data_IF_388025924427
#
_entry.id   IF_388025924427
#
_cell.length_a   1.000
_cell.length_b   1.000
_cell.length_c   1.000
_cell.angle_alpha   90.00
_cell.angle_beta   90.00
_cell.angle_gamma   90.00
#
_symmetry.space_group_name_H-M   'P 1'
#
loop_
_entity.id
_entity.type
_entity.pdbx_description
1 polymer ?
#
# COMPACT_ATOMS: atom_id res chain seq x y z
N UNK A 1 -37.43 28.00 -1.61
CA UNK A 1 -36.30 27.99 -2.90
C UNK A 1 -35.68 28.87 -1.63
N UNK A 2 -34.05 27.87 -1.57
CA UNK A 2 -33.55 26.89 -2.32
C UNK A 2 -33.56 25.67 -1.59
N UNK A 3 -32.95 24.34 -1.65
CA UNK A 3 -32.63 23.39 -0.91
C UNK A 3 -31.28 22.93 -1.66
N UNK A 4 -30.12 23.30 -0.60
CA UNK A 4 -28.81 22.78 -1.02
C UNK A 4 -28.81 21.02 -1.54
N UNK A 5 -28.47 21.22 -2.79
CA UNK A 5 -27.72 19.43 -3.08
C UNK A 5 -26.53 19.59 -2.31
N UNK A 6 -25.65 18.20 -1.50
CA UNK A 6 -24.95 17.84 -1.57
C UNK A 6 -24.18 17.68 -2.86
N UNK A 7 -22.96 18.04 -2.81
CA UNK A 7 -21.84 17.85 -4.06
C UNK A 7 -21.28 16.36 -4.32
N UNK A 8 -21.27 15.98 -5.24
CA UNK A 8 -21.19 14.47 -5.93
C UNK A 8 -19.54 14.10 -5.57
N UNK A 9 -19.22 13.86 -4.28
CA UNK A 9 -17.64 13.29 -4.77
C UNK A 9 -17.78 12.29 -4.78
N UNK A 10 -16.87 12.27 -6.26
CA UNK A 10 -16.59 11.19 -7.01
C UNK A 10 -16.26 9.63 -6.65
N UNK A 11 -16.42 9.23 -5.14
CA UNK A 11 -16.44 8.24 -4.57
C UNK A 11 -17.27 6.93 -5.63
N UNK A 12 -16.51 6.16 -6.65
CA UNK A 12 -17.10 5.07 -7.12
C UNK A 12 -17.30 4.33 -5.60
N UNK A 13 -18.38 3.65 -5.36
CA UNK A 13 -19.09 2.68 -4.93
C UNK A 13 -19.39 1.21 -5.35
N UNK A 14 -17.96 0.19 -5.43
CA UNK A 14 -18.00 -0.72 -6.22
C UNK A 14 -18.62 -1.93 -4.45
N UNK A 15 -19.89 -2.36 -4.57
CA UNK A 15 -20.18 -2.62 -4.15
C UNK A 15 -20.37 -4.31 -3.67
N UNK A 16 -19.35 -4.79 -3.78
CA UNK A 16 -18.83 -6.39 -3.99
C UNK A 16 -20.30 -7.47 -3.21
N UNK A 17 -21.08 -8.10 -3.73
CA UNK A 17 -21.61 -9.00 -3.10
C UNK A 17 -21.57 -9.68 -2.00
N UNK A 18 -20.72 -9.14 -0.80
CA UNK A 18 -20.38 -10.03 0.41
C UNK A 18 -20.85 -8.84 1.50
N UNK A 19 -21.23 -7.32 1.11
CA UNK A 19 -21.70 -6.48 2.17
C UNK A 19 -20.87 -6.22 3.26
N UNK A 20 -19.27 -5.86 2.43
CA UNK A 20 -18.55 -4.90 3.25
C UNK A 20 -17.61 -4.20 2.04
N UNK A 21 -17.66 -2.63 2.51
CA UNK A 21 -17.38 -1.60 1.06
C UNK A 21 -16.14 -1.88 1.11
N UNK A 22 -15.61 -2.72 -0.08
CA UNK A 22 -13.87 -2.28 -0.02
C UNK A 22 -13.75 -1.35 -0.78
N UNK A 23 -13.66 0.20 -0.02
CA UNK A 23 -13.54 1.31 -0.35
C UNK A 23 -11.77 1.34 -0.22
N UNK A 24 -11.34 1.82 -1.44
CA UNK A 24 -10.02 2.84 -1.58
C UNK A 24 -10.18 3.85 -1.02
N UNK A 25 -9.44 4.34 -0.31
CA UNK A 25 -9.16 5.39 0.51
C UNK A 25 -7.89 6.50 0.10
N UNK A 26 -7.84 7.85 0.33
CA UNK A 26 -6.77 9.09 0.27
C UNK A 26 -6.51 8.98 2.03
N UNK A 27 -5.34 8.51 2.52
CA UNK A 27 -5.01 8.51 3.93
C UNK A 27 -4.14 9.91 4.57
N UNK A 28 -4.47 10.58 5.25
CA UNK A 28 -2.75 11.49 5.48
C UNK A 28 -2.29 11.64 6.57
N UNK A 29 -1.01 10.88 6.64
CA UNK A 29 -0.20 10.67 8.25
C UNK A 29 0.02 11.79 8.87
N UNK A 30 -0.13 12.16 10.47
CA UNK A 30 0.46 13.15 10.29
C UNK A 30 2.07 13.46 10.31
N UNK A 31 2.44 14.73 10.92
CA UNK A 31 3.85 15.02 10.74
C UNK A 31 4.63 13.63 12.09
N UNK A 32 4.75 13.15 12.76
CA UNK A 32 5.32 12.72 14.10
C UNK A 32 5.34 11.51 13.37
N UNK A 33 4.62 10.49 12.30
CA UNK A 33 4.35 9.54 11.47
C UNK A 33 5.04 9.21 10.76
N UNK A 34 5.38 10.69 9.46
CA UNK A 34 6.27 10.60 9.00
C UNK A 34 7.64 11.27 9.22
N UNK A 35 8.02 11.55 10.13
CA UNK A 35 9.18 11.56 11.03
C UNK A 35 9.43 10.39 11.07
N UNK A 36 9.49 9.68 11.87
CA UNK A 36 9.42 7.91 12.93
C UNK A 36 9.60 7.22 11.09
N UNK A 37 8.89 7.50 10.29
CA UNK A 37 8.95 6.64 9.02
C UNK A 37 10.73 7.17 8.47
N UNK A 38 10.33 8.33 8.05
CA UNK A 38 12.23 8.73 7.36
C UNK A 38 12.99 8.13 7.68
N UNK A 39 13.12 8.47 9.60
CA UNK A 39 14.41 7.86 10.40
C UNK A 39 14.20 5.97 10.67
N UNK A 40 13.01 5.35 9.84
CA UNK A 40 13.10 3.95 9.41
C UNK A 40 14.04 4.00 8.38
N UNK A 41 13.32 4.32 7.01
CA UNK A 41 14.06 4.67 6.08
C UNK A 41 15.75 4.83 5.95
N UNK A 42 16.07 5.68 6.88
CA UNK A 42 17.54 6.45 6.75
C UNK A 42 18.51 4.60 6.95
N UNK A 43 17.74 3.95 7.57
CA UNK A 43 18.13 2.86 8.69
C UNK A 43 18.24 1.51 8.05
N UNK A 44 17.37 1.32 6.74
CA UNK A 44 17.04 0.35 5.93
C UNK A 44 17.56 0.50 4.30
N UNK A 45 17.81 -0.87 4.26
CA UNK A 45 18.53 -0.63 2.49
C UNK A 45 17.28 -0.68 1.61
N UNK A 46 17.47 -0.15 0.65
CA UNK A 46 17.13 -0.35 -0.43
C UNK A 46 16.89 -1.14 -1.36
N UNK A 47 15.30 -2.08 -1.63
CA UNK A 47 15.37 -3.07 -2.19
C UNK A 47 15.27 -3.12 -3.61
N UNK A 48 15.70 -3.44 -4.83
CA UNK A 48 15.86 -3.53 -5.88
C UNK A 48 14.09 -4.10 -6.19
N UNK A 49 13.78 -3.88 -7.50
CA UNK A 49 12.35 -4.81 -8.10
C UNK A 49 13.29 -5.68 -8.88
N UNK A 50 12.19 -6.89 -8.57
CA UNK A 50 12.43 -7.80 -9.40
C UNK A 50 11.56 -7.61 -10.47
N UNK A 51 11.88 -8.16 -11.98
CA UNK A 51 11.12 -8.03 -13.61
C UNK A 51 10.01 -9.51 -13.26
N UNK A 52 8.94 -9.04 -13.67
CA UNK A 52 8.39 -10.42 -13.98
C UNK A 52 8.68 -10.80 -15.32
N UNK A 53 8.99 -12.25 -15.51
CA UNK A 53 9.78 -12.73 -16.59
C UNK A 53 8.83 -13.19 -17.92
N UNK A 54 7.61 -13.24 -17.39
CA UNK A 54 6.64 -13.32 -18.15
C UNK A 54 5.74 -12.11 -19.10
N UNK A 55 5.95 -11.22 -18.07
CA UNK A 55 5.48 -9.85 -18.38
C UNK A 55 6.11 -8.86 -18.24
N UNK A 56 7.28 -7.78 -19.24
CA UNK A 56 8.46 -7.01 -18.67
C UNK A 56 8.32 -5.75 -18.38
N UNK A 57 6.56 -5.85 -18.06
CA UNK A 57 5.69 -4.06 -17.86
C UNK A 57 5.43 -4.18 -16.31
N UNK A 58 5.52 -5.68 -15.93
CA UNK A 58 5.25 -5.78 -14.30
C UNK A 58 6.77 -6.15 -13.98
N UNK A 59 6.30 -5.17 -12.49
CA UNK A 59 7.40 -5.15 -11.61
C UNK A 59 7.14 -5.85 -10.06
N UNK A 60 7.74 -6.25 -9.23
CA UNK A 60 7.35 -6.85 -8.24
C UNK A 60 8.48 -6.12 -7.19
N UNK A 61 7.92 -6.10 -5.88
CA UNK A 61 8.84 -6.59 -4.43
C UNK A 61 7.96 -7.65 -3.67
N UNK A 62 8.67 -8.33 -2.89
CA UNK A 62 8.22 -8.90 -1.69
C UNK A 62 9.02 -8.32 -0.39
N UNK A 63 8.42 -8.03 0.16
CA UNK A 63 8.66 -7.57 1.78
C UNK A 63 8.86 -8.58 2.33
N UNK A 64 10.04 -8.72 3.30
CA UNK A 64 9.90 -9.92 4.03
C UNK A 64 9.69 -8.98 5.64
N UNK A 65 8.73 -9.30 6.41
CA UNK A 65 8.60 -8.52 7.83
C UNK A 65 8.75 -10.16 8.93
N UNK A 66 10.06 -9.78 9.44
CA UNK A 66 10.50 -10.44 10.61
C UNK A 66 10.11 -10.40 12.06
N UNK A 67 10.46 -10.78 13.10
CA UNK A 67 9.62 -10.63 14.20
C UNK A 67 7.91 -9.99 14.15
N UNK A 68 7.71 -10.60 13.60
CA UNK A 68 5.80 -10.38 13.36
C UNK A 68 4.89 -9.89 14.55
N UNK A 69 4.96 -10.59 15.57
CA UNK A 69 4.83 -10.39 17.10
C UNK A 69 5.35 -8.69 17.48
N UNK A 70 6.45 -8.41 17.24
CA UNK A 70 6.58 -7.19 17.59
C UNK A 70 6.32 -6.17 16.66
N UNK A 71 6.36 -6.32 15.40
CA UNK A 71 6.26 -6.12 14.11
C UNK A 71 4.93 -5.56 14.15
N UNK A 72 4.19 -6.07 14.37
CA UNK A 72 2.63 -5.53 14.74
C UNK A 72 2.60 -4.35 15.72
N UNK A 73 3.05 -4.09 16.00
CA UNK A 73 3.21 -2.44 17.22
C UNK A 73 4.32 -1.80 16.50
N UNK A 74 5.28 -1.36 15.09
CA UNK A 74 6.30 -0.90 14.83
C UNK A 74 5.61 -0.05 13.43
N UNK A 75 4.87 -0.93 12.69
CA UNK A 75 4.31 -0.12 11.54
C UNK A 75 5.71 -0.25 10.29
N UNK A 76 6.00 -0.98 9.86
CA UNK A 76 7.42 -0.85 9.06
C UNK A 76 6.66 -0.66 7.58
N UNK A 77 7.53 0.72 7.25
CA UNK A 77 7.46 1.03 5.61
C UNK A 77 8.28 0.62 4.81
N UNK A 78 8.50 0.56 3.60
CA UNK A 78 9.33 -0.22 2.75
C UNK A 78 9.46 0.83 1.06
N UNK A 79 10.37 1.02 1.24
CA UNK A 79 10.71 1.69 -0.11
C UNK A 79 11.60 1.01 -1.36
N UNK A 80 10.54 1.23 -2.49
CA UNK A 80 10.49 0.50 -3.85
C UNK A 80 11.14 1.18 -4.65
N UNK A 81 11.92 0.62 -5.76
CA UNK A 81 13.04 1.70 -7.15
C UNK A 81 12.37 0.36 -8.05
N UNK A 82 11.24 1.15 -8.32
CA UNK A 82 10.66 0.64 -9.99
C UNK A 82 11.41 1.20 -11.09
N UNK A 83 11.47 0.70 -11.75
CA UNK A 83 11.75 1.42 -13.36
C UNK A 83 10.68 2.85 -13.43
N UNK A 84 11.41 4.01 -12.95
CA UNK A 84 11.29 4.91 -13.07
C UNK A 84 10.56 5.58 -11.59
N UNK A 85 9.34 4.95 -11.14
CA UNK A 85 8.87 5.87 -9.71
C UNK A 85 9.47 5.14 -8.67
N UNK A 86 9.39 5.88 -7.86
CA UNK A 86 9.72 5.48 -5.90
C UNK A 86 8.48 5.48 -5.18
N UNK A 87 7.79 4.60 -5.05
CA UNK A 87 6.51 4.10 -3.57
C UNK A 87 7.48 3.62 -2.32
N UNK A 88 6.38 4.12 -1.60
CA UNK A 88 6.67 3.94 -0.02
C UNK A 88 5.14 2.63 0.11
N UNK A 89 5.76 1.82 1.19
CA UNK A 89 3.94 1.23 1.33
C UNK A 89 4.15 1.35 3.11
N UNK A 90 2.61 1.61 3.53
CA UNK A 90 2.87 1.68 5.10
C UNK A 90 1.85 0.46 5.57
N UNK A 91 1.78 -0.40 6.82
CA UNK A 91 1.10 -1.03 6.91
C UNK A 91 1.03 -0.46 8.43
N UNK A 92 -0.35 -0.62 8.57
CA UNK A 92 -0.99 -0.33 10.23
C UNK A 92 -1.40 -1.53 10.65
N UNK A 93 -0.74 -2.30 11.37
CA UNK A 93 -1.07 -4.23 11.67
C UNK A 93 -2.07 -3.82 12.78
N UNK A 94 -2.54 -3.10 13.49
CA UNK A 94 -3.73 -2.69 14.72
C UNK A 94 -5.09 -1.83 13.84
N UNK A 95 -4.80 -1.65 12.15
CA UNK A 95 -5.52 -1.06 11.65
C UNK A 95 -5.89 0.75 12.18
N UNK A 96 -6.77 1.36 11.15
CA UNK A 96 -7.24 3.22 10.98
C UNK A 96 -8.35 3.24 11.38
N UNK A 97 -8.58 4.10 11.91
CA UNK A 97 -10.10 4.95 11.65
C UNK A 97 -11.12 3.28 12.13
N UNK A 98 -12.22 3.63 10.96
CA UNK A 98 -12.97 2.44 11.78
C UNK A 98 -12.81 1.03 11.32
N UNK A 99 -11.70 0.50 11.19
CA UNK A 99 -11.15 -0.53 11.17
C UNK A 99 -9.76 -0.80 11.82
N UNK A 100 -9.94 0.02 13.18
CA UNK A 100 -8.65 -0.19 14.27
C UNK A 100 -9.71 -1.11 15.07
N UNK A 101 -8.21 -2.21 15.68
CA UNK A 101 -8.74 -3.19 16.38
C UNK A 101 -9.12 -4.24 15.33
N UNK A 102 -9.52 -4.38 14.63
CA UNK A 102 -10.30 -5.45 13.70
C UNK A 102 -9.68 -5.93 12.02
N UNK A 103 -8.67 -5.12 11.54
CA UNK A 103 -8.50 -5.09 10.58
C UNK A 103 -6.77 -4.54 10.70
N UNK A 104 -5.91 -5.24 9.73
CA UNK A 104 -4.73 -4.69 8.94
C UNK A 104 -4.96 -3.52 8.05
N UNK A 105 -4.40 -2.07 8.08
CA UNK A 105 -4.80 -1.14 6.59
C UNK A 105 -2.91 -1.23 5.98
N UNK A 106 -3.43 -1.10 4.53
CA UNK A 106 -1.94 -0.91 4.00
C UNK A 106 -2.64 0.41 2.67
N UNK A 107 -1.63 1.47 3.12
CA UNK A 107 -1.31 2.16 1.79
C UNK A 107 -0.17 2.18 1.35
N UNK A 108 -0.41 3.01 0.32
CA UNK A 108 0.76 3.45 -0.49
C UNK A 108 1.20 4.75 -0.87
N UNK A 109 2.00 5.15 -0.70
CA UNK A 109 2.35 6.15 -0.70
C UNK A 109 3.81 7.15 -2.31
N UNK A 110 3.49 7.56 -2.82
CA UNK A 110 4.65 8.59 -3.32
C UNK A 110 6.03 8.70 -2.77
N UNK A 111 7.27 8.90 -3.34
CA UNK A 111 8.02 9.11 -2.84
C UNK A 111 9.04 9.91 -3.66
N UNK A 112 9.58 11.06 -2.96
CA UNK A 112 10.82 11.52 -4.35
C UNK A 112 12.19 11.01 -4.82
N UNK A 113 12.19 10.71 -6.01
CA UNK A 113 12.96 9.81 -6.82
C UNK A 113 13.87 11.05 -7.37
N UNK A 114 15.21 10.22 -7.39
CA UNK A 114 16.02 10.56 -8.46
C UNK A 114 15.74 11.13 -9.31
N UNK A 115 14.76 10.40 -10.49
CA UNK A 115 14.77 10.15 -11.79
C UNK A 115 13.42 11.09 -12.08
N UNK A 116 12.92 11.90 -10.85
CA UNK A 116 11.29 12.18 -11.29
C UNK A 116 11.13 13.15 -12.09
N UNK A 117 12.32 13.86 -12.63
CA UNK A 117 12.33 15.24 -13.65
C UNK A 117 11.82 14.39 -14.95
N UNK A 118 12.31 13.04 -15.23
CA UNK A 118 12.66 12.37 -16.46
C UNK A 118 10.92 11.57 -16.72
N UNK A 119 10.45 11.83 -15.45
CA UNK A 119 8.72 10.88 -15.16
C UNK A 119 7.62 11.43 -16.16
N UNK A 120 6.44 10.69 -15.81
CA UNK A 120 5.26 11.05 -16.50
C UNK A 120 4.83 11.96 -15.26
N UNK A 121 4.11 12.25 -14.98
CA UNK A 121 2.90 12.94 -13.63
C UNK A 121 1.59 12.99 -14.04
N UNK A 122 0.23 12.96 -13.04
CA UNK A 122 0.45 12.00 -12.04
C UNK A 122 0.95 10.67 -12.35
N UNK A 123 1.41 10.07 -11.71
CA UNK A 123 1.29 8.50 -11.58
C UNK A 123 -0.09 7.82 -11.93
N UNK A 124 0.09 6.92 -13.15
CA UNK A 124 -0.92 6.01 -13.69
C UNK A 124 -0.63 5.04 -13.83
N UNK A 125 -1.42 3.83 -12.79
CA UNK A 125 -0.85 2.58 -13.19
C UNK A 125 -1.66 1.85 -11.99
N UNK A 126 -1.36 0.25 -12.75
CA UNK A 126 -2.24 -0.77 -11.43
C UNK A 126 -0.74 -0.73 -10.18
N UNK A 127 -1.60 -0.91 -9.29
CA UNK A 127 -0.98 -1.40 -7.80
C UNK A 127 -1.90 -2.75 -7.41
N UNK A 128 -1.00 -3.88 -7.23
CA UNK A 128 -1.47 -4.77 -6.51
C UNK A 128 -0.99 -5.34 -5.15
N UNK A 129 -1.49 -5.05 -4.38
CA UNK A 129 -1.17 -5.97 -2.72
C UNK A 129 -1.44 -7.06 -2.59
N UNK A 130 -0.30 -7.75 -2.01
CA UNK A 130 -0.67 -9.13 -1.85
C UNK A 130 -0.11 -9.93 -0.44
N UNK A 131 -0.41 -10.10 0.50
CA UNK A 131 -0.07 -11.28 1.66
C UNK A 131 -0.04 -12.62 0.85
N UNK A 132 1.31 -12.86 0.77
CA UNK A 132 1.79 -14.32 0.34
C UNK A 132 1.18 -15.35 1.36
N UNK A 133 0.54 -16.74 0.40
CA UNK A 133 0.29 -18.02 1.39
C UNK A 133 1.50 -18.27 1.70
N UNK A 134 2.07 -18.91 2.87
CA UNK A 134 3.14 -19.26 3.27
C UNK A 134 3.16 -21.02 2.95
N UNK A 135 1.87 -21.83 2.64
CA UNK A 135 2.23 -23.40 2.07
C UNK A 135 2.39 -23.32 0.80
N UNK A 136 2.92 -22.14 -0.06
CA UNK A 136 3.28 -22.51 -1.97
C UNK A 136 1.96 -22.66 -2.86
N UNK A 137 0.77 -22.24 -2.24
CA UNK A 137 -0.35 -21.96 -3.10
C UNK A 137 -0.94 -21.05 -3.46
N UNK A 138 -0.44 -19.99 -4.82
CA UNK A 138 -0.30 -18.90 -4.85
C UNK A 138 -1.99 -17.75 -4.55
N UNK A 139 -2.77 -19.11 -5.37
CA UNK A 139 -4.23 -19.28 -5.21
C UNK A 139 -4.88 -18.32 -4.03
N UNK A 140 -4.09 -18.82 -2.72
CA UNK A 140 -4.80 -18.35 -1.64
C UNK A 140 -4.32 -16.81 -0.92
N UNK A 141 -3.34 -16.42 -1.83
CA UNK A 141 -2.87 -15.06 -1.43
C UNK A 141 -4.14 -13.88 -1.24
N UNK A 142 -4.17 -13.48 0.14
CA UNK A 142 -4.53 -11.96 0.30
C UNK A 142 -4.29 -11.07 -0.58
N UNK A 143 -5.03 -10.57 -2.31
CA UNK A 143 -4.83 -9.91 -2.55
C UNK A 143 -5.75 -8.81 -2.98
N UNK A 144 -5.49 -6.97 -3.01
CA UNK A 144 -6.07 -6.17 -3.31
C UNK A 144 -5.18 -5.06 -4.44
N UNK A 145 -5.89 -5.34 -5.55
CA UNK A 145 -5.58 -4.27 -6.80
C UNK A 145 -5.91 -2.91 -6.84
N UNK A 146 -5.67 -1.75 -6.36
CA UNK A 146 -5.62 -0.83 -6.61
C UNK A 146 -4.86 0.26 -8.04
N UNK A 147 -6.17 1.09 -8.74
CA UNK A 147 -5.89 1.99 -9.98
C UNK A 147 -5.64 3.41 -8.92
N UNK A 148 -4.52 3.52 -9.54
CA UNK A 148 -4.04 4.95 -9.74
C UNK A 148 -4.53 5.94 -10.59
N UNK A 149 -4.89 6.95 -10.08
CA UNK A 149 -6.16 7.77 -11.10
C UNK A 149 -5.19 9.51 -10.71
N UNK A 150 -5.15 9.99 -11.84
CA UNK A 150 -5.18 11.28 -12.10
C UNK A 150 -5.44 12.19 -10.88
N UNK A 151 -6.37 11.89 -10.64
CA UNK A 151 -7.34 13.39 -9.68
C UNK A 151 -7.13 12.85 -8.17
N UNK A 152 -6.53 11.81 -7.95
CA UNK A 152 -5.86 11.49 -6.26
C UNK A 152 -4.46 12.43 -6.12
N UNK A 153 -4.74 12.62 -5.21
CA UNK A 153 -3.88 13.73 -4.63
C UNK A 153 -2.49 12.72 -4.28
N UNK A 154 -2.62 11.56 -3.62
CA UNK A 154 -1.61 10.31 -3.63
C UNK A 154 -0.80 10.07 -4.34
N UNK A 155 -1.19 10.41 -5.79
CA UNK A 155 -0.43 9.96 -6.95
C UNK A 155 0.11 10.82 -7.51
N UNK A 156 -0.06 12.43 -7.44
CA UNK A 156 0.72 13.25 -7.44
C UNK A 156 1.84 13.23 -7.58
N UNK A 157 2.98 14.14 -8.32
CA UNK A 157 4.41 14.23 -8.06
C UNK A 157 4.94 14.61 -6.85
N UNK A 158 5.79 13.76 -6.06
CA UNK A 158 6.24 13.68 -4.88
C UNK A 158 7.07 16.00 -4.31
N UNK A 159 6.67 15.75 -3.77
CA UNK A 159 7.09 17.34 -3.44
C UNK A 159 8.28 17.28 -2.07
N UNK A 160 8.38 15.91 -1.13
CA UNK A 160 8.85 15.91 0.08
C UNK A 160 9.36 14.03 -0.19
N UNK A 161 10.34 13.75 0.52
CA UNK A 161 10.78 12.69 0.51
C UNK A 161 10.09 11.39 0.38
N UNK A 162 8.89 12.22 1.57
CA UNK A 162 7.77 10.88 1.79
C UNK A 162 6.52 11.62 1.68
N UNK A 163 5.49 11.24 0.18
CA UNK A 163 4.20 12.19 0.40
C UNK A 163 3.71 11.64 1.64
N UNK A 164 2.97 12.98 2.15
CA UNK A 164 1.93 12.47 3.49
C UNK A 164 0.72 12.01 3.05
N UNK A 165 0.26 11.61 2.17
CA UNK A 165 -1.06 11.16 1.53
C UNK A 165 -0.76 9.85 0.71
N UNK A 166 -1.38 8.88 1.73
CA UNK A 166 -1.07 7.50 1.10
C UNK A 166 -2.79 7.05 0.44
N UNK A 167 -2.36 6.08 -0.48
CA UNK A 167 -3.87 5.53 -0.88
C UNK A 167 -4.01 4.20 -0.74
N UNK A 168 -4.95 3.58 -0.34
CA UNK A 168 -4.93 2.59 0.29
C UNK A 168 -6.56 1.56 0.80
N UNK A 169 -5.99 1.06 1.66
CA UNK A 169 -7.56 0.25 2.21
C UNK A 169 -7.67 -0.18 3.62
N UNK A 170 -8.70 0.65 4.66
CA UNK A 170 -8.85 0.60 5.81
C UNK A 170 -9.19 -0.76 5.75
N UNK A 171 -9.72 -2.11 5.46
CA UNK A 171 -9.96 -2.74 5.75
C UNK A 171 -9.77 -4.14 4.58
N UNK A 172 -7.82 -4.36 4.69
CA UNK A 172 -6.79 -4.59 3.76
C UNK A 172 -7.69 -6.11 4.04
N UNK A 173 -7.15 -6.75 5.56
CA UNK A 173 -7.35 -8.15 5.88
C UNK A 173 -7.81 -7.76 7.70
N UNK A 174 -8.76 -9.07 8.09
CA UNK A 174 -8.77 -8.63 10.07
C UNK A 174 -7.19 -9.39 9.90
N UNK A 175 -7.04 -9.05 11.05
CA UNK A 175 -5.92 -8.95 11.90
C UNK A 175 -5.68 -10.46 12.21
N UNK A 176 -6.70 -11.60 12.76
CA UNK A 176 -6.44 -12.80 13.04
C UNK A 176 -5.86 -13.69 11.67
N UNK A 177 -6.66 -13.46 10.79
CA UNK A 177 -6.65 -13.77 9.20
C UNK A 177 -5.34 -13.59 8.58
N UNK A 178 -4.77 -12.47 8.67
CA UNK A 178 -3.43 -11.37 8.24
C UNK A 178 -1.99 -12.58 9.08
N UNK A 179 -2.29 -11.93 10.30
CA UNK A 179 -1.73 -12.88 11.39
C UNK A 179 -1.66 -14.29 11.64
N UNK A 180 -2.16 -15.27 10.81
CA UNK A 180 -2.57 -16.47 11.22
C UNK A 180 -1.32 -16.94 10.63
N UNK A 181 -1.14 -18.79 10.80
CA UNK A 181 0.11 -19.64 10.63
C UNK A 181 -0.50 -19.96 9.31
N UNK A 182 -1.42 -19.28 8.25
CA UNK A 182 -1.56 -19.45 6.83
C UNK A 182 0.09 -18.18 6.33
N UNK A 183 -0.13 -17.46 6.59
CA UNK A 183 0.51 -16.34 6.18
C UNK A 183 1.94 -16.02 6.97
N UNK A 184 1.80 -16.57 8.16
CA UNK A 184 2.83 -16.18 9.38
C UNK A 184 3.43 -17.62 9.21
N UNK A 185 4.99 -17.84 9.51
CA UNK A 185 5.78 -18.80 9.75
C UNK A 185 7.24 -18.47 9.86
N UNK A 186 7.61 -19.06 11.32
CA UNK A 186 9.15 -18.65 11.43
C UNK A 186 9.40 -18.02 11.80
N UNK A 187 8.11 -16.62 12.51
CA UNK A 187 7.69 -15.45 12.73
C UNK A 187 7.98 -14.39 11.57
N UNK A 188 7.56 -15.08 10.49
CA UNK A 188 7.68 -14.34 9.00
C UNK A 188 6.53 -13.73 8.27
N UNK A 189 6.83 -13.01 8.00
CA UNK A 189 5.64 -12.11 6.90
C UNK A 189 5.89 -11.95 5.53
N UNK A 190 5.24 -12.13 4.60
CA UNK A 190 5.59 -11.70 3.47
C UNK A 190 4.66 -11.14 2.23
N UNK A 191 4.60 -9.30 2.04
CA UNK A 191 3.90 -8.98 1.85
C UNK A 191 4.71 -8.29 0.01
N UNK A 192 3.73 -9.12 -0.74
CA UNK A 192 4.40 -8.55 -2.05
C UNK A 192 3.59 -7.55 -2.12
N UNK A 193 4.38 -6.51 -3.46
CA UNK A 193 3.45 -5.22 -3.66
C UNK A 193 4.10 -5.65 -5.79
N UNK A 194 3.38 -5.42 -6.58
CA UNK A 194 2.93 -5.99 -8.14
C UNK A 194 2.53 -3.97 -8.37
N UNK A 195 3.30 -3.78 -9.26
CA UNK A 195 3.33 -2.61 -10.48
C UNK A 195 2.93 -3.07 -11.72
N UNK A 196 1.74 -2.39 -12.57
CA UNK A 196 1.69 -2.88 -13.99
C UNK A 196 1.76 -1.24 -14.27
N UNK A 197 2.38 -0.72 -15.03
CA UNK A 197 2.40 0.42 -16.14
C UNK A 197 1.62 0.35 -17.18
N UNK A 198 0.40 1.37 -17.80
CA UNK A 198 -0.04 1.18 -19.34
C UNK A 198 1.13 0.57 -20.44
#
# INVERSE_FOLDING_TARGET
LAGHQPSDDGSVNIVSSLGRIQQYIEHCCGRQEIRLWQGQLDRSASQKAARNKQNPREAYFIMKYTEVERFRQVGLPFLSKIFEYKFGVRMYPNGVGNGRGRYVAIFVHMMEGEHDDFLSWPYAGRITLSVLDRNGQRDNDISHTLQAKPTLAAFQRPREAICPIGYGLIYFARIELFFGPQFVKNDELFLKIEFSSK
#
